data_IF_033992238701
#
_entry.id   IF_033992238701
#
_cell.length_a   1.000
_cell.length_b   1.000
_cell.length_c   1.000
_cell.angle_alpha   90.00
_cell.angle_beta   90.00
_cell.angle_gamma   90.00
#
_symmetry.space_group_name_H-M   'P 1'
#
loop_
_entity.id
_entity.type
_entity.pdbx_description
1 polymer ?
#
# COMPACT_ATOMS: atom_id res chain seq x y z
N UNK A 1 -14.83 -8.46 -3.82
CA UNK A 1 -12.92 -9.01 -3.09
C UNK A 1 -13.21 -9.18 -1.57
N UNK A 2 -12.37 -10.51 -0.89
CA UNK A 2 -12.50 -10.82 0.21
C UNK A 2 -11.10 -10.04 0.58
N UNK A 3 -11.29 -8.64 0.95
CA UNK A 3 -9.95 -7.97 1.33
C UNK A 3 -9.77 -8.31 2.91
N UNK A 4 -8.48 -8.32 3.85
CA UNK A 4 -8.35 -8.19 5.34
C UNK A 4 -8.73 -7.58 5.80
N UNK A 5 -9.66 -7.75 6.72
CA UNK A 5 -10.00 -6.80 7.45
C UNK A 5 -8.89 -5.81 8.54
N UNK A 6 -9.11 -4.62 8.21
CA UNK A 6 -8.13 -2.96 9.00
C UNK A 6 -7.82 -3.79 10.40
N UNK A 7 -8.49 -3.89 11.55
CA UNK A 7 -8.21 -5.05 12.66
C UNK A 7 -7.32 -5.70 12.88
N UNK A 8 -7.50 -6.61 11.89
CA UNK A 8 -6.64 -7.67 11.55
C UNK A 8 -5.31 -7.53 11.37
N UNK A 9 -4.84 -6.85 10.93
CA UNK A 9 -3.63 -6.02 10.34
C UNK A 9 -3.07 -5.04 11.68
N UNK A 10 -3.85 -4.17 11.96
CA UNK A 10 -3.63 -3.90 13.40
C UNK A 10 -3.01 -4.25 14.64
N UNK A 11 -3.77 -5.75 14.82
CA UNK A 11 -3.27 -6.64 15.42
C UNK A 11 -1.87 -7.64 15.55
N UNK A 12 -1.45 -8.12 13.57
CA UNK A 12 -0.42 -8.96 13.90
C UNK A 12 0.69 -7.97 13.09
N UNK A 13 0.12 -6.85 13.14
CA UNK A 13 1.41 -5.97 12.67
C UNK A 13 1.88 -4.43 13.25
N UNK A 14 1.16 -4.64 14.29
CA UNK A 14 1.66 -3.38 15.27
C UNK A 14 2.86 -3.82 15.81
N UNK A 15 3.68 -2.52 16.16
CA UNK A 15 4.94 -2.46 16.60
C UNK A 15 6.04 -3.43 16.12
N UNK A 16 6.14 -3.77 14.77
CA UNK A 16 6.90 -4.60 14.09
C UNK A 16 8.35 -3.49 14.21
N UNK A 17 8.41 -2.10 14.28
CA UNK A 17 9.22 -1.40 14.17
C UNK A 17 9.06 0.04 14.68
N UNK A 18 10.06 0.49 15.23
CA UNK A 18 9.76 2.24 16.13
C UNK A 18 9.37 3.17 14.83
N UNK A 19 10.17 3.11 13.87
CA UNK A 19 9.95 4.00 12.92
C UNK A 19 9.48 3.23 11.59
N UNK A 20 8.90 4.42 10.68
CA UNK A 20 8.16 4.40 9.57
C UNK A 20 8.32 5.28 7.94
N UNK A 21 8.94 4.94 7.16
CA UNK A 21 9.03 5.84 6.15
C UNK A 21 8.00 5.34 5.01
N UNK A 22 7.96 6.66 4.52
CA UNK A 22 6.99 7.12 3.35
C UNK A 22 7.51 7.42 2.36
N UNK A 23 7.45 6.59 1.12
CA UNK A 23 8.10 6.73 0.60
C UNK A 23 7.09 7.40 -1.12
N UNK A 24 7.20 8.11 -1.73
CA UNK A 24 6.55 8.91 -3.02
C UNK A 24 7.48 8.93 -4.20
N UNK A 25 7.02 8.71 -5.23
CA UNK A 25 7.46 9.23 -6.55
C UNK A 25 8.03 10.81 -6.51
N UNK A 26 9.33 11.24 -6.65
CA UNK A 26 9.43 12.33 -6.91
C UNK A 26 11.09 12.35 -7.51
N UNK A 27 11.40 13.32 -7.87
CA UNK A 27 13.04 13.81 -8.51
C UNK A 27 13.78 13.19 -7.56
N UNK A 28 14.15 13.24 -6.08
CA UNK A 28 14.72 12.82 -5.05
C UNK A 28 14.48 11.30 -5.18
N UNK A 29 13.91 10.64 -5.22
CA UNK A 29 13.79 8.96 -4.82
C UNK A 29 15.09 8.41 -5.33
N UNK A 30 15.04 8.61 -6.57
CA UNK A 30 16.38 8.06 -7.65
C UNK A 30 17.80 8.11 -6.05
N UNK A 31 17.92 9.49 -5.85
CA UNK A 31 19.17 9.68 -5.05
C UNK A 31 19.02 8.70 -3.69
N UNK A 32 17.65 8.40 -3.28
CA UNK A 32 17.47 7.87 -1.83
C UNK A 32 17.20 6.09 -1.80
N UNK A 33 17.29 5.55 -2.87
CA UNK A 33 16.78 4.60 -3.29
C UNK A 33 18.50 4.08 -2.40
N UNK A 34 19.60 4.16 -2.11
CA UNK A 34 20.88 3.35 -1.68
C UNK A 34 20.15 3.49 0.04
N UNK A 35 20.27 4.43 0.38
CA UNK A 35 20.46 4.61 1.83
C UNK A 35 18.80 3.99 1.94
N UNK A 36 17.55 3.97 1.41
CA UNK A 36 15.96 3.53 1.71
C UNK A 36 16.63 1.49 1.97
N UNK A 37 17.37 1.05 0.59
CA UNK A 37 17.59 -0.17 0.97
C UNK A 37 18.23 -0.81 2.37
N UNK A 38 19.47 0.51 2.68
CA UNK A 38 20.13 0.33 4.09
C UNK A 38 19.07 0.76 5.40
N UNK A 39 17.80 0.85 4.84
CA UNK A 39 16.83 0.78 6.43
C UNK A 39 15.80 -0.12 5.72
N UNK A 40 15.60 -1.19 4.89
CA UNK A 40 14.16 -1.90 4.66
C UNK A 40 13.93 -2.73 5.93
N UNK A 41 15.57 -3.11 6.78
CA UNK A 41 14.81 -4.21 7.96
C UNK A 41 14.85 -3.34 8.88
N UNK A 42 14.99 -2.10 8.97
CA UNK A 42 15.02 -1.46 10.32
C UNK A 42 13.38 -0.59 10.57
N UNK A 43 13.17 -0.23 9.21
CA UNK A 43 11.56 1.11 8.97
C UNK A 43 10.92 0.22 8.74
N UNK A 44 9.30 -0.11 8.87
CA UNK A 44 8.35 -0.01 8.01
C UNK A 44 7.99 1.05 6.98
N UNK A 45 8.06 0.35 5.50
CA UNK A 45 7.91 0.96 4.35
C UNK A 45 6.39 1.64 3.87
N UNK A 46 5.80 2.11 3.65
CA UNK A 46 4.60 3.01 2.98
C UNK A 46 5.19 3.50 1.93
N UNK A 47 4.75 2.81 0.94
CA UNK A 47 5.12 3.18 -0.75
C UNK A 47 3.73 3.48 -1.67
N UNK A 48 3.38 4.82 -1.99
CA UNK A 48 2.53 4.95 -2.74
C UNK A 48 2.86 4.32 -4.09
N UNK A 49 2.17 3.92 -5.05
CA UNK A 49 2.01 2.93 -5.97
C UNK A 49 2.67 3.62 -6.83
N UNK A 50 3.05 5.18 -7.43
CA UNK A 50 3.61 4.99 -8.50
C UNK A 50 5.45 5.49 -8.25
N UNK A 51 5.62 5.34 -6.94
CA UNK A 51 6.93 4.87 -6.53
C UNK A 51 7.54 3.34 -6.93
N UNK A 52 6.50 2.83 -6.25
CA UNK A 52 6.38 1.23 -6.35
C UNK A 52 7.58 -0.02 -7.61
N UNK A 53 7.54 0.81 -8.38
CA UNK A 53 8.62 -0.02 -9.61
C UNK A 53 10.01 0.49 -9.60
N UNK A 54 10.55 1.58 -8.82
CA UNK A 54 11.69 2.08 -8.63
C UNK A 54 12.35 1.00 -7.44
N UNK A 55 11.40 1.26 -6.85
CA UNK A 55 11.59 0.55 -5.53
C UNK A 55 11.66 -1.38 -5.81
N UNK A 56 11.08 -1.81 -6.27
CA UNK A 56 11.29 -2.99 -7.04
C UNK A 56 12.59 -3.21 -7.95
N UNK A 57 12.85 -2.72 -8.57
CA UNK A 57 14.03 -2.40 -9.47
C UNK A 57 15.44 -2.87 -8.90
N UNK A 58 15.05 -1.66 -7.50
CA UNK A 58 16.49 -1.84 -6.67
C UNK A 58 16.25 -2.68 -5.48
N UNK A 59 15.74 -4.44 -5.71
CA UNK A 59 15.27 -4.99 -4.70
C UNK A 59 14.40 -4.67 -3.38
N UNK A 60 14.39 -3.59 -3.08
CA UNK A 60 13.26 -2.82 -2.04
C UNK A 60 11.75 -3.54 -2.07
N UNK A 61 11.30 -4.06 -0.80
CA UNK A 61 10.13 -4.32 -0.58
C UNK A 61 9.72 -3.78 0.47
N UNK A 62 8.21 -3.10 -0.06
CA UNK A 62 8.11 -1.93 0.80
C UNK A 62 6.96 -3.25 2.13
N UNK A 63 6.70 -3.02 2.93
CA UNK A 63 5.45 -3.50 3.69
C UNK A 63 4.53 -3.44 2.90
N UNK A 64 3.98 -2.15 3.15
CA UNK A 64 2.47 -1.46 2.54
C UNK A 64 2.89 -0.43 1.25
N UNK A 65 1.80 -0.97 0.08
CA UNK A 65 1.35 -0.33 -0.90
C UNK A 65 0.25 0.72 -1.08
N UNK A 66 0.26 1.75 -1.44
CA UNK A 66 -0.94 2.57 -0.94
C UNK A 66 -1.44 3.01 -2.31
N UNK A 67 -2.91 2.67 -3.15
CA UNK A 67 -3.29 2.95 -4.85
C UNK A 67 -4.67 3.95 -3.94
N UNK A 68 -4.76 5.21 -4.28
CA UNK A 68 -5.80 5.95 -3.65
C UNK A 68 -6.53 6.23 -5.65
N UNK A 69 -5.69 6.20 -6.75
CA UNK A 69 -5.92 6.75 -7.82
C UNK A 69 -7.32 5.67 -8.60
N UNK A 70 -8.65 6.32 -9.17
CA UNK A 70 -9.49 5.26 -9.86
C UNK A 70 -8.69 5.16 -10.96
N UNK A 71 -8.25 5.53 -11.85
CA UNK A 71 -7.79 5.13 -13.52
C UNK A 71 -7.14 4.31 -13.10
N UNK A 72 -7.42 3.25 -14.29
CA UNK A 72 -6.50 2.31 -15.26
C UNK A 72 -5.07 2.66 -15.56
N UNK A 73 -4.19 3.77 -15.28
CA UNK A 73 -3.74 3.80 -15.61
C UNK A 73 -2.12 3.61 -14.03
N UNK A 74 -3.36 3.06 -13.25
CA UNK A 74 -2.55 3.06 -11.78
C UNK A 74 -2.28 1.01 -12.47
N UNK A 75 -2.65 0.59 -13.03
CA UNK A 75 -2.11 -0.89 -13.86
C UNK A 75 -0.64 -0.60 -13.81
N UNK A 76 -0.05 0.39 -14.69
CA UNK A 76 1.35 0.36 -14.51
C UNK A 76 2.23 0.36 -13.61
N UNK A 77 1.89 0.27 -12.00
CA UNK A 77 2.54 0.37 -10.95
C UNK A 77 2.57 -1.08 -10.91
N UNK A 78 2.01 -1.50 -11.10
CA UNK A 78 1.12 -3.30 -10.22
C UNK A 78 1.71 -4.04 -11.36
N UNK A 79 2.28 -4.08 -12.63
CA UNK A 79 3.02 -4.86 -13.46
C UNK A 79 3.61 -6.10 -13.22
N UNK A 80 3.99 -5.83 -12.05
CA UNK A 80 5.25 -6.61 -11.63
C UNK A 80 4.73 -7.72 -10.61
N UNK A 81 3.93 -9.03 -11.17
CA UNK A 81 2.89 -9.19 -10.18
C UNK A 81 4.03 -10.82 -9.20
N UNK A 82 5.64 -10.04 -9.03
CA UNK A 82 6.32 -11.10 -7.85
C UNK A 82 6.49 -10.26 -6.94
N UNK A 83 5.56 -9.24 -6.47
CA UNK A 83 5.36 -8.21 -5.41
C UNK A 83 4.55 -9.52 -4.35
N UNK A 84 4.72 -10.26 -4.08
CA UNK A 84 4.20 -11.35 -3.28
C UNK A 84 3.76 -10.75 -1.93
N UNK A 85 4.70 -9.93 -0.72
CA UNK A 85 4.67 -9.89 0.20
C UNK A 85 4.11 -8.61 0.79
N UNK A 86 4.11 -7.65 0.17
CA UNK A 86 3.58 -6.14 0.31
C UNK A 86 2.04 -6.38 0.61
N UNK A 87 1.35 -5.36 1.52
CA UNK A 87 -0.13 -5.45 1.85
C UNK A 87 -0.54 -4.29 0.73
N UNK A 88 -1.27 -4.59 0.19
CA UNK A 88 -1.95 -3.43 -0.65
C UNK A 88 -2.96 -2.51 -0.13
N UNK A 89 -2.96 -1.46 0.26
CA UNK A 89 -4.05 -0.55 0.88
C UNK A 89 -4.64 -0.20 -0.32
N UNK A 90 -5.43 -0.13 -0.68
CA UNK A 90 -6.96 0.70 -1.90
C UNK A 90 -7.77 1.08 -1.32
N UNK A 91 -7.78 1.76 -2.13
CA UNK A 91 -9.25 3.05 -2.07
C UNK A 91 -10.39 2.16 -2.26
N UNK A 92 -11.78 3.03 -1.99
CA UNK A 92 -13.24 2.34 -2.35
C UNK A 92 -13.46 2.59 -3.89
N UNK A 93 -12.49 3.42 -4.13
CA UNK A 93 -12.75 3.87 -5.69
C UNK A 93 -11.38 3.32 -6.61
N UNK A 94 -10.57 2.35 -6.00
CA UNK A 94 -9.11 2.24 -6.87
C UNK A 94 -10.38 1.17 -7.97
N UNK A 95 -9.65 2.09 -9.45
CA UNK A 95 -9.74 1.17 -10.29
C UNK A 95 -9.91 -0.50 -10.57
N UNK A 96 -11.12 -1.31 -10.77
CA UNK A 96 -11.39 -2.67 -11.38
C UNK A 96 -9.90 -3.56 -11.44
N UNK A 97 -9.49 -2.99 -12.17
CA UNK A 97 -8.75 -3.68 -12.88
C UNK A 97 -7.33 -4.09 -12.21
N UNK A 98 -7.37 -2.90 -11.44
CA UNK A 98 -5.88 -2.66 -10.32
C UNK A 98 -6.48 -4.13 -9.32
N UNK A 99 -7.83 -3.85 -8.96
CA UNK A 99 -8.14 -4.52 -7.91
C UNK A 99 -8.03 -6.11 -8.15
N UNK A 100 -8.41 -6.48 -9.81
CA UNK A 100 -8.51 -7.92 -9.96
C UNK A 100 -7.01 -8.29 -10.57
N UNK A 101 -6.03 -7.60 -10.26
CA UNK A 101 -4.76 -7.91 -10.37
C UNK A 101 -3.90 -8.41 -9.51
N UNK A 102 -4.74 -7.61 -8.44
CA UNK A 102 -3.95 -7.98 -6.83
C UNK A 102 -4.73 -9.50 -6.10
N UNK A 103 -3.79 -10.22 -5.23
CA UNK A 103 -4.40 -11.37 -4.59
C UNK A 103 -5.12 -10.55 -3.05
N UNK A 104 -6.63 -11.10 -3.17
CA UNK A 104 -7.43 -10.53 -2.00
C UNK A 104 -6.57 -11.04 -0.68
N UNK A 105 -5.86 -11.75 -0.37
CA UNK A 105 -5.00 -12.22 0.61
C UNK A 105 -4.12 -11.14 1.27
N UNK A 106 -3.66 -10.07 -0.16
CA UNK A 106 -2.54 -9.20 -0.04
C UNK A 106 -3.83 -7.57 0.23
N UNK A 107 -4.68 -7.61 0.21
CA UNK A 107 -5.46 -6.46 0.31
C UNK A 107 -6.08 -5.96 1.38
N UNK A 108 -5.95 -4.62 1.34
CA UNK A 108 -6.78 -3.75 2.42
C UNK A 108 -8.10 -2.85 1.98
N UNK A 109 -9.12 -2.80 1.78
CA UNK A 109 -9.37 -1.34 1.41
C UNK A 109 -9.92 -0.45 2.74
N UNK A 110 -9.94 0.57 2.41
CA UNK A 110 -9.49 2.18 2.95
C UNK A 110 -10.68 2.97 2.67
N UNK A 111 -11.64 3.46 3.47
CA UNK A 111 -12.51 4.41 3.27
C UNK A 111 -11.97 6.07 3.23
N UNK A 112 -12.30 7.07 2.42
CA UNK A 112 -12.24 8.19 2.82
C UNK A 112 -13.20 8.70 4.16
N UNK A 113 -12.61 9.28 5.34
CA UNK A 113 -13.36 9.76 6.22
C UNK A 113 -14.22 11.00 5.60
N UNK A 114 -15.66 10.37 5.49
CA UNK A 114 -16.93 11.27 5.25
C UNK A 114 -17.94 10.84 6.34
N UNK A 115 -18.49 11.95 6.69
CA UNK A 115 -19.67 11.50 7.37
C UNK A 115 -20.49 10.54 6.73
N UNK A 116 -20.89 10.50 5.60
CA UNK A 116 -21.78 9.48 5.12
C UNK A 116 -20.67 7.90 5.09
N UNK A 117 -19.68 7.89 5.40
CA UNK A 117 -19.19 6.23 5.67
C UNK A 117 -19.46 6.42 7.07
N UNK A 118 -19.27 7.08 8.00
CA UNK A 118 -19.15 7.11 9.27
C UNK A 118 -20.72 6.39 9.60
N UNK A 119 -21.67 6.96 8.70
CA UNK A 119 -23.10 6.71 9.44
C UNK A 119 -23.31 5.40 9.45
N UNK A 120 -22.37 4.49 8.58
CA UNK A 120 -22.62 2.91 7.61
C UNK A 120 -22.02 2.04 9.14
N UNK A 121 -21.28 2.57 10.07
CA UNK A 121 -20.87 1.91 11.10
C UNK A 121 -19.48 0.47 10.42
N UNK A 122 -18.87 1.07 9.68
CA UNK A 122 -18.32 -0.03 8.95
C UNK A 122 -16.89 -0.18 9.62
N UNK A 123 -17.01 -0.40 11.00
CA UNK A 123 -15.95 -0.73 11.56
C UNK A 123 -14.50 -2.01 11.40
N UNK A 124 -14.82 -2.75 10.06
CA UNK A 124 -14.09 -3.69 9.61
C UNK A 124 -12.88 -3.07 8.42
N UNK A 125 -13.48 -1.38 7.98
CA UNK A 125 -12.73 -0.46 7.10
C UNK A 125 -11.70 0.15 7.81
N UNK A 126 -10.58 0.49 7.45
CA UNK A 126 -9.49 1.46 7.54
C UNK A 126 -10.32 3.04 7.13
N UNK A 127 -10.02 3.86 7.74
CA UNK A 127 -10.30 5.91 7.33
C UNK A 127 -9.27 5.85 6.74
N UNK A 128 -9.09 6.91 5.86
CA UNK A 128 -7.82 8.20 5.52
C UNK A 128 -8.93 9.29 4.95
#
# INVERSE_FOLDING_TARGET
LESIPFQRILSERKNKFENAIVVSAGPSLAKQLPLLKAYQDKAVIFCADGALSMLEKEGIVPDYVTNLDFTDLAMNFFQNKENKTSLNILSCATHPNVVHSLKAENCMIVLRNKALYQRFNLNDFGYI
#
